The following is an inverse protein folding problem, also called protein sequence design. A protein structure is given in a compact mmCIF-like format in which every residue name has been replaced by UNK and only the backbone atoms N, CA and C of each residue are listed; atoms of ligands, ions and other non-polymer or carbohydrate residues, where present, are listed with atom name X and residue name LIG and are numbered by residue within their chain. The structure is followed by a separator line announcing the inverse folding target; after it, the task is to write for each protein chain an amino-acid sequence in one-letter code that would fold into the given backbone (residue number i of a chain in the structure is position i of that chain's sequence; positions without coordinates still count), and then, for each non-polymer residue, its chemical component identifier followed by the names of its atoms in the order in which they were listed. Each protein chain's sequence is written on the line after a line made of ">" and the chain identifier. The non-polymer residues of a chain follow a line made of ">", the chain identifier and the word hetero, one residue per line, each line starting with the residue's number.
data_IF_675822484382
#
_entry.id   IF_675822484382
#
_cell.length_a   1.000
_cell.length_b   1.000
_cell.length_c   1.000
_cell.angle_alpha   90.00
_cell.angle_beta   90.00
_cell.angle_gamma   90.00
#
_symmetry.space_group_name_H-M   'P 1'
#
loop_
_entity.id
_entity.type
_entity.pdbx_description
1 polymer ?
#
# COMPACT_ATOMS: atom_id res chain seq x y z
N UNK A 1 13.51 14.18 -30.75
CA UNK A 1 14.36 14.50 -29.72
C UNK A 1 15.16 13.62 -29.82
N UNK A 2 15.94 13.12 -29.71
CA UNK A 2 17.88 12.19 -30.24
C UNK A 2 18.37 12.12 -28.94
N UNK A 3 18.20 10.65 -28.31
CA UNK A 3 18.73 9.93 -27.02
C UNK A 3 20.12 9.63 -27.22
N UNK A 4 20.40 9.63 -28.33
CA UNK A 4 21.75 9.21 -28.08
C UNK A 4 23.19 9.45 -28.02
N UNK A 5 23.15 10.57 -27.33
CA UNK A 5 24.71 11.17 -26.81
C UNK A 5 24.43 11.58 -24.82
N UNK A 6 24.64 10.80 -24.11
CA UNK A 6 25.23 10.97 -23.28
C UNK A 6 25.51 9.70 -22.41
N UNK A 7 26.69 9.33 -22.38
CA UNK A 7 27.27 8.26 -21.55
C UNK A 7 28.04 8.67 -19.94
N UNK A 8 28.00 8.35 -18.68
CA UNK A 8 28.30 8.02 -18.00
C UNK A 8 27.70 9.48 -16.92
N UNK A 9 26.76 9.26 -16.15
CA UNK A 9 26.42 8.83 -15.06
C UNK A 9 24.64 9.05 -14.51
N UNK A 10 24.52 7.88 -15.05
CA UNK A 10 23.06 7.13 -14.93
C UNK A 10 23.40 5.91 -14.09
N UNK A 11 23.29 5.83 -13.05
CA UNK A 11 22.93 5.22 -12.11
C UNK A 11 21.84 3.79 -12.21
N UNK A 12 21.80 3.30 -13.35
CA UNK A 12 20.51 2.41 -13.47
C UNK A 12 20.79 1.30 -12.84
N UNK A 13 19.96 1.49 -11.83
CA UNK A 13 20.28 -0.25 -10.70
C UNK A 13 19.06 -0.70 -11.03
N UNK A 14 18.40 -2.02 -11.05
CA UNK A 14 17.82 -2.73 -10.47
C UNK A 14 18.01 -3.56 -9.73
N UNK A 15 17.28 -3.81 -8.63
CA UNK A 15 17.05 -4.67 -7.87
C UNK A 15 16.39 -5.38 -7.91
N UNK A 16 16.68 -7.31 -7.40
CA UNK A 16 15.51 -8.19 -7.91
C UNK A 16 15.54 -8.93 -6.48
N UNK A 17 14.14 -9.04 -5.74
CA UNK A 17 14.37 -10.08 -4.79
C UNK A 17 14.71 -11.69 -5.48
N UNK A 18 15.59 -12.37 -4.28
CA UNK A 18 16.43 -13.42 -5.08
C UNK A 18 15.33 -14.39 -5.91
N UNK A 19 15.62 -15.19 -6.84
CA UNK A 19 15.37 -15.89 -7.89
C UNK A 19 14.44 -15.42 -9.39
N UNK A 20 13.95 -14.32 -9.20
CA UNK A 20 13.49 -13.35 -10.19
C UNK A 20 13.89 -13.02 -11.47
N UNK A 21 15.73 -13.02 -11.26
CA UNK A 21 16.43 -12.04 -12.29
C UNK A 21 16.03 -13.06 -13.39
N UNK A 22 16.41 -14.16 -13.55
CA UNK A 22 16.43 -15.04 -14.56
C UNK A 22 14.92 -15.27 -15.11
N UNK A 23 13.95 -15.04 -14.66
CA UNK A 23 12.93 -14.92 -15.26
C UNK A 23 12.14 -14.15 -15.58
N UNK A 24 12.82 -12.49 -15.46
CA UNK A 24 12.45 -11.56 -15.92
C UNK A 24 13.08 -11.02 -17.00
N UNK A 25 14.46 -11.55 -17.50
CA UNK A 25 15.46 -11.88 -18.13
C UNK A 25 14.72 -12.55 -19.64
N UNK A 26 14.39 -13.77 -19.51
CA UNK A 26 14.06 -14.72 -20.36
C UNK A 26 12.84 -14.08 -20.86
N UNK A 27 11.78 -12.67 -20.16
CA UNK A 27 10.81 -12.42 -20.63
C UNK A 27 11.09 -11.07 -21.36
N UNK A 28 12.27 -10.84 -21.81
CA UNK A 28 12.69 -9.74 -21.84
C UNK A 28 12.88 -8.73 -21.14
N UNK A 29 13.22 -8.58 -19.81
CA UNK A 29 12.96 -7.44 -18.70
C UNK A 29 14.22 -7.50 -18.03
N UNK A 30 15.35 -7.08 -18.58
CA UNK A 30 16.73 -7.05 -18.18
C UNK A 30 17.11 -5.67 -17.34
N UNK A 31 16.75 -4.38 -18.69
CA UNK A 31 17.28 -3.06 -18.16
C UNK A 31 16.11 -2.29 -17.54
N UNK A 32 16.61 -0.84 -16.85
CA UNK A 32 15.48 0.06 -16.64
C UNK A 32 14.31 0.38 -17.70
N UNK A 33 14.90 0.42 -19.04
CA UNK A 33 14.14 0.88 -20.41
C UNK A 33 13.42 0.05 -20.36
N UNK A 34 13.69 -1.51 -20.79
CA UNK A 34 12.90 -2.62 -21.15
C UNK A 34 11.40 -2.15 -20.17
N UNK A 35 11.83 -2.40 -18.94
CA UNK A 35 10.52 -2.02 -17.93
C UNK A 35 9.61 -0.89 -18.67
N UNK A 36 10.37 0.40 -18.23
CA UNK A 36 9.56 1.16 -18.56
C UNK A 36 9.09 1.42 -19.69
N UNK A 37 9.37 0.53 -20.89
CA UNK A 37 8.69 0.71 -22.04
C UNK A 37 8.08 -0.80 -22.39
N UNK A 38 7.83 -1.82 -21.23
CA UNK A 38 7.13 -3.13 -22.08
C UNK A 38 5.81 -2.46 -22.03
N UNK A 39 5.18 -3.14 -23.39
CA UNK A 39 3.30 -3.24 -23.27
C UNK A 39 3.30 -4.30 -23.59
N UNK A 40 3.50 -5.47 -22.69
CA UNK A 40 2.89 -6.66 -22.97
C UNK A 40 1.84 -6.80 -21.62
N UNK A 41 1.95 -6.00 -20.64
CA UNK A 41 0.71 -5.30 -19.73
C UNK A 41 -0.54 -5.07 -19.99
N UNK A 42 -1.62 -5.05 -19.24
CA UNK A 42 -2.70 -4.76 -19.51
C UNK A 42 -2.72 -3.52 -18.22
N UNK A 43 -3.12 -2.27 -18.96
CA UNK A 43 -3.19 -0.82 -17.88
C UNK A 43 -4.38 -1.31 -17.08
N UNK A 44 -4.41 -0.56 -15.78
CA UNK A 44 -5.27 -1.18 -14.77
C UNK A 44 -5.25 -0.09 -13.81
N UNK A 45 -4.18 1.18 -13.69
CA UNK A 45 -4.23 2.26 -13.18
C UNK A 45 -3.77 3.15 -14.32
N UNK A 46 -4.17 4.42 -14.40
CA UNK A 46 -3.37 5.28 -15.07
C UNK A 46 -3.43 6.84 -14.40
N UNK A 47 -2.81 7.61 -14.31
CA UNK A 47 -2.32 9.08 -14.46
C UNK A 47 -1.30 9.98 -15.05
N UNK A 48 -0.91 11.05 -14.80
CA UNK A 48 -0.20 12.00 -15.53
C UNK A 48 0.93 11.43 -15.23
N UNK A 49 1.25 11.01 -14.17
CA UNK A 49 2.62 10.44 -13.28
C UNK A 49 3.12 9.45 -12.80
N UNK A 50 1.62 8.38 -13.05
CA UNK A 50 2.17 7.02 -12.61
C UNK A 50 0.93 6.03 -13.70
N UNK A 51 1.35 5.03 -13.79
CA UNK A 51 0.63 4.25 -14.71
C UNK A 51 1.28 2.69 -14.08
N UNK A 52 -0.23 1.58 -13.71
CA UNK A 52 -0.37 0.42 -13.22
C UNK A 52 -0.55 -0.32 -13.95
N UNK A 53 0.01 -1.57 -14.32
CA UNK A 53 -0.24 -2.42 -15.18
C UNK A 53 0.02 -3.64 -14.60
N UNK A 54 -1.09 -4.91 -15.20
CA UNK A 54 -1.08 -6.54 -14.70
C UNK A 54 -0.25 -7.24 -15.56
N UNK A 55 0.36 -7.89 -15.47
CA UNK A 55 1.09 -9.02 -16.84
C UNK A 55 1.06 -10.21 -16.14
N UNK A 56 1.27 -11.21 -16.92
CA UNK A 56 1.67 -12.59 -16.61
C UNK A 56 2.51 -12.99 -17.33
N UNK A 57 3.71 -13.61 -16.26
CA UNK A 57 4.89 -14.06 -16.74
C UNK A 57 4.71 -16.08 -16.37
N UNK A 58 5.59 -16.76 -17.16
CA UNK A 58 5.61 -18.29 -17.37
C UNK A 58 6.53 -18.50 -16.06
N UNK A 59 6.87 -18.68 -14.95
CA UNK A 59 7.93 -19.31 -14.24
C UNK A 59 8.01 -20.94 -13.57
N UNK A 60 8.84 -21.07 -13.46
CA UNK A 60 9.21 -22.50 -12.73
C UNK A 60 8.32 -23.34 -11.91
N UNK A 61 7.73 -22.33 -11.31
CA UNK A 61 6.54 -22.93 -10.62
C UNK A 61 4.94 -22.59 -11.55
N UNK A 62 4.82 -22.41 -12.61
CA UNK A 62 3.79 -21.92 -13.12
C UNK A 62 3.84 -20.81 -13.70
N UNK A 63 2.51 -20.51 -14.67
CA UNK A 63 2.13 -18.47 -14.84
C UNK A 63 2.17 -18.06 -13.34
N UNK A 64 2.62 -16.76 -13.10
CA UNK A 64 2.37 -15.95 -12.43
C UNK A 64 2.05 -14.61 -12.68
N UNK A 65 1.23 -13.97 -12.28
CA UNK A 65 0.91 -13.08 -12.23
C UNK A 65 1.56 -11.53 -11.73
N UNK A 66 1.45 -10.36 -12.35
CA UNK A 66 2.46 -9.54 -10.97
C UNK A 66 1.38 -8.11 -11.59
N UNK A 67 2.46 -7.27 -10.96
CA UNK A 67 2.06 -5.55 -10.98
C UNK A 67 2.89 -5.04 -11.09
N UNK A 68 2.68 -3.99 -12.17
CA UNK A 68 4.09 -3.12 -12.26
C UNK A 68 3.04 -1.81 -12.05
N UNK A 69 3.91 -0.73 -11.32
CA UNK A 69 4.10 0.31 -11.06
C UNK A 69 5.01 1.42 -11.56
N UNK A 70 4.79 2.29 -12.64
CA UNK A 70 5.32 2.92 -13.56
C UNK A 70 5.26 4.35 -13.16
N UNK A 71 6.78 5.27 -12.84
CA UNK A 71 6.57 6.60 -11.85
C UNK A 71 7.27 6.87 -12.87
N UNK A 72 6.27 8.11 -14.54
CA UNK A 72 7.23 8.62 -15.55
C UNK A 72 7.26 9.83 -15.18
N UNK A 73 6.93 10.61 -14.26
CA UNK A 73 7.27 11.87 -14.40
C UNK A 73 7.30 12.35 -12.98
N UNK A 74 8.55 12.56 -11.83
CA UNK A 74 7.89 12.26 -10.44
C UNK A 74 8.09 13.83 -10.23
N UNK A 75 7.29 14.39 -9.28
CA UNK A 75 6.92 15.80 -8.41
C UNK A 75 8.04 15.60 -8.04
N UNK A 76 9.23 17.12 -8.46
CA UNK A 76 9.87 17.77 -7.07
C UNK A 76 9.55 17.39 -5.73
N UNK A 77 8.51 17.52 -5.70
CA UNK A 77 7.99 17.40 -3.57
C UNK A 77 7.85 16.17 -3.37
N UNK A 78 7.91 15.17 -4.42
CA UNK A 78 8.20 13.94 -3.95
C UNK A 78 9.14 13.25 -3.50
N UNK A 79 10.15 14.18 -4.56
CA UNK A 79 12.02 13.91 -4.53
C UNK A 79 12.24 14.56 -2.94
N UNK A 80 11.85 15.78 -3.11
CA UNK A 80 12.44 16.49 -1.66
C UNK A 80 11.63 16.16 -0.76
N UNK A 81 10.51 15.20 -0.32
CA UNK A 81 10.04 14.29 0.84
C UNK A 81 11.18 12.95 0.83
N UNK A 82 11.04 12.35 0.15
CA UNK A 82 12.09 11.49 0.18
C UNK A 82 13.58 11.56 0.45
N UNK A 83 14.23 12.18 0.20
CA UNK A 83 15.15 12.89 0.57
C UNK A 83 15.04 13.25 2.01
N UNK A 84 14.35 14.23 2.25
CA UNK A 84 14.05 14.29 3.84
C UNK A 84 13.81 13.20 4.72
N UNK A 85 13.15 11.88 4.21
CA UNK A 85 12.99 10.82 4.48
C UNK A 85 14.41 9.87 4.87
N UNK A 86 14.14 9.70 3.75
CA UNK A 86 15.36 8.66 3.62
C UNK A 86 17.21 9.27 3.61
N UNK A 87 17.18 10.89 3.83
CA UNK A 87 18.39 11.15 3.81
C UNK A 87 19.46 11.02 2.64
N UNK A 88 19.43 10.41 1.65
CA UNK A 88 19.67 10.42 -0.23
C UNK A 88 18.66 10.41 -0.91
N UNK A 89 18.81 10.59 -1.83
CA UNK A 89 18.16 10.60 -2.98
C UNK A 89 17.59 9.68 -3.02
N UNK A 90 16.41 9.48 -3.39
CA UNK A 90 15.80 7.87 -3.76
C UNK A 90 14.26 7.90 -4.36
N UNK A 91 14.13 6.74 -5.46
CA UNK A 91 13.18 6.74 -6.21
C UNK A 91 11.81 6.33 -5.56
N UNK A 92 10.70 7.05 -6.14
CA UNK A 92 9.65 6.28 -5.30
C UNK A 92 9.36 4.91 -5.28
N UNK A 93 9.85 3.88 -6.73
CA UNK A 93 10.18 3.03 -6.27
C UNK A 93 10.34 1.87 -5.63
N UNK A 94 11.61 2.51 -5.63
CA UNK A 94 12.65 2.71 -4.67
C UNK A 94 12.22 2.40 -2.97
N UNK A 95 11.09 3.54 -2.75
CA UNK A 95 10.54 3.87 -1.81
C UNK A 95 9.47 2.53 -1.24
N UNK A 96 8.56 2.24 -1.99
CA UNK A 96 7.67 1.60 -1.96
C UNK A 96 8.52 -0.17 -1.97
N UNK A 97 9.30 -0.85 -2.40
CA UNK A 97 10.46 -1.45 -2.17
C UNK A 97 11.06 -1.68 -0.33
N UNK A 98 11.19 -0.57 -0.62
CA UNK A 98 11.83 -0.78 1.26
C UNK A 98 10.59 -0.57 1.55
N UNK A 99 9.79 0.15 1.77
CA UNK A 99 8.05 -0.22 2.61
C UNK A 99 7.77 -1.42 2.53
N UNK A 100 7.67 -2.24 1.75
CA UNK A 100 7.04 -3.39 1.71
C UNK A 100 8.02 -4.52 2.01
N UNK A 101 9.40 -4.32 2.29
CA UNK A 101 10.28 -4.98 3.08
C UNK A 101 10.21 -4.71 4.45
N UNK A 102 10.19 -3.10 4.82
CA UNK A 102 10.07 -3.13 6.29
C UNK A 102 8.44 -3.87 6.70
N UNK A 103 7.28 -3.81 6.27
CA UNK A 103 5.77 -4.87 6.85
C UNK A 103 6.51 -5.88 6.70
N UNK A 104 7.10 -6.68 5.77
CA UNK A 104 7.19 -8.43 5.60
C UNK A 104 8.31 -8.48 6.69
N UNK A 105 9.03 -7.74 6.99
CA UNK A 105 10.20 -7.75 8.36
C UNK A 105 9.71 -7.92 9.75
N UNK A 106 8.28 -7.34 9.92
CA UNK A 106 7.47 -6.46 11.18
C UNK A 106 6.51 -7.75 11.23
N UNK A 107 6.56 -8.80 9.96
CA UNK A 107 5.31 -9.65 10.42
C UNK A 107 4.03 -8.99 10.23
N UNK A 108 4.05 -7.78 9.16
CA UNK A 108 2.67 -7.14 8.50
C UNK A 108 2.49 -7.85 7.07
N UNK A 109 1.52 -8.15 6.71
CA UNK A 109 1.20 -8.82 5.54
C UNK A 109 1.09 -7.75 4.68
N UNK A 110 1.63 -7.85 3.46
CA UNK A 110 1.58 -6.61 1.97
C UNK A 110 1.91 -7.67 0.83
N UNK A 111 1.81 -6.92 -0.52
CA UNK A 111 2.54 -7.81 -1.60
C UNK A 111 3.90 -7.92 -1.30
N UNK A 112 4.19 -9.61 -2.43
CA UNK A 112 5.60 -9.46 -2.30
C UNK A 112 6.27 -8.84 -3.11
N UNK A 113 7.31 -8.12 -2.77
CA UNK A 113 8.52 -7.04 -3.91
C UNK A 113 9.45 -7.99 -4.58
N UNK A 114 9.56 -7.97 -6.53
CA UNK A 114 9.74 -8.78 -7.12
C UNK A 114 11.33 -7.96 -7.39
N UNK A 115 10.83 -7.11 -8.04
CA UNK A 115 12.06 -6.12 -8.68
C UNK A 115 11.39 -4.39 -8.63
N UNK A 116 12.88 -4.01 -8.39
CA UNK A 116 12.85 -2.02 -8.84
C UNK A 116 13.92 -1.87 -9.30
N UNK A 117 13.63 -0.71 -10.07
CA UNK A 117 14.89 -0.31 -11.01
C UNK A 117 14.23 1.92 -10.93
N UNK A 118 15.43 2.60 -11.67
CA UNK A 118 15.33 3.96 -11.12
C UNK A 118 16.01 4.30 -12.54
N UNK A 119 15.89 5.44 -13.24
CA UNK A 119 16.94 6.11 -13.73
C UNK A 119 17.40 7.88 -13.10
N UNK A 120 18.08 7.78 -12.55
CA UNK A 120 18.09 8.60 -12.15
C UNK A 120 19.44 9.63 -13.02
N UNK A 121 19.25 10.96 -12.69
CA UNK A 121 20.40 11.54 -13.46
C UNK A 121 20.62 13.06 -12.17
N UNK A 122 21.74 13.24 -12.28
CA UNK A 122 21.83 14.04 -11.14
C UNK A 122 21.49 14.56 -9.99
N UNK A 123 21.12 13.01 -9.39
CA UNK A 123 20.41 12.94 -8.14
C UNK A 123 18.89 13.36 -8.23
N UNK A 124 18.34 13.13 -9.36
CA UNK A 124 17.07 13.43 -9.28
C UNK A 124 16.17 12.28 -10.54
N UNK A 125 15.41 11.88 -9.56
CA UNK A 125 14.49 10.65 -10.72
C UNK A 125 13.80 11.08 -12.06
N UNK A 126 14.14 10.60 -12.87
CA UNK A 126 13.68 10.93 -14.43
C UNK A 126 12.17 9.72 -14.61
N UNK A 127 12.56 8.64 -14.01
CA UNK A 127 11.51 7.63 -13.87
C UNK A 127 11.94 6.07 -13.18
N UNK A 128 10.98 5.66 -12.78
CA UNK A 128 11.40 4.61 -11.77
C UNK A 128 9.96 3.26 -12.24
N UNK A 129 10.26 2.31 -11.95
CA UNK A 129 9.21 1.11 -12.05
C UNK A 129 9.47 0.29 -10.43
N UNK A 130 8.35 -0.65 -10.14
CA UNK A 130 8.11 -1.58 -9.10
C UNK A 130 7.43 -2.51 -9.36
N UNK A 131 7.75 -4.05 -9.26
CA UNK A 131 7.20 -5.00 -9.62
C UNK A 131 7.10 -5.74 -8.23
N UNK A 132 5.64 -6.26 -8.09
CA UNK A 132 5.23 -7.27 -7.20
C UNK A 132 4.44 -8.65 -7.83
N UNK A 133 4.26 -9.51 -7.18
CA UNK A 133 3.52 -10.49 -7.08
C UNK A 133 2.20 -10.07 -6.79
N UNK A 134 1.18 -10.97 -7.56
CA UNK A 134 0.08 -10.21 -7.26
C UNK A 134 -0.49 -11.27 -5.56
N UNK A 135 -1.25 -10.29 -4.88
CA UNK A 135 -1.15 -10.97 -3.83
C UNK A 135 -2.90 -11.35 -3.77
N UNK A 136 -2.88 -12.86 -3.48
CA UNK A 136 -3.27 -14.26 -2.76
C UNK A 136 -4.48 -13.71 -2.33
N UNK A 137 -5.79 -13.53 -2.60
CA UNK A 137 -6.97 -12.92 -1.47
C UNK A 137 -7.63 -11.82 -2.23
N UNK A 138 -8.46 -11.28 -1.07
CA UNK A 138 -9.52 -10.33 -1.82
C UNK A 138 -9.52 -8.90 -0.77
N UNK A 139 -9.60 -7.66 -1.65
CA UNK A 139 -9.96 -6.74 -1.31
C UNK A 139 -10.91 -6.29 -0.02
N UNK A 140 -10.63 -5.95 1.32
CA UNK A 140 -11.79 -6.05 2.07
C UNK A 140 -13.15 -5.07 1.90
N UNK A 141 -13.30 -4.11 0.88
CA UNK A 141 -14.33 -3.63 0.61
C UNK A 141 -14.98 -4.52 -0.19
N UNK A 142 -14.71 -4.97 -1.19
CA UNK A 142 -15.13 -6.21 -1.92
C UNK A 142 -15.56 -7.36 -1.21
N UNK A 143 -15.08 -8.15 -0.13
CA UNK A 143 -15.47 -8.81 0.59
C UNK A 143 -16.68 -8.36 1.45
N UNK A 144 -16.81 -7.69 1.82
CA UNK A 144 -17.91 -6.65 2.63
C UNK A 144 -19.13 -6.35 2.00
N UNK A 145 -18.72 -5.81 0.62
CA UNK A 145 -19.59 -5.54 -0.18
C UNK A 145 -20.77 -6.79 -0.76
N UNK A 146 -20.11 -8.22 -0.75
CA UNK A 146 -20.65 -9.29 -1.66
C UNK A 146 -21.27 -9.85 -0.16
N UNK A 147 -20.32 -9.34 0.98
CA UNK A 147 -20.71 -11.32 2.33
C UNK A 147 -21.12 -10.07 3.54
N UNK A 148 -21.03 -9.66 3.35
CA UNK A 148 -21.50 -8.49 5.02
C UNK A 148 -22.91 -8.93 5.47
N UNK A 149 -23.70 -9.16 4.50
CA UNK A 149 -25.21 -9.19 4.60
C UNK A 149 -25.36 -10.70 5.03
N UNK A 150 -25.20 -11.48 4.61
CA UNK A 150 -24.54 -13.10 4.79
C UNK A 150 -23.88 -13.58 6.41
N UNK A 151 -22.81 -12.82 6.33
CA UNK A 151 -21.95 -13.16 7.39
C UNK A 151 -23.22 -13.00 8.85
N UNK A 152 -22.81 -14.37 9.48
CA UNK A 152 -23.44 -14.39 11.26
C UNK A 152 -22.22 -12.81 11.88
N UNK A 153 -23.60 -12.99 13.17
CA UNK A 153 -23.35 -11.90 14.34
C UNK A 153 -21.77 -11.80 14.51
N UNK A 154 -21.66 -13.12 14.88
CA UNK A 154 -19.90 -13.57 15.08
C UNK A 154 -19.10 -13.48 14.05
N UNK A 155 -18.94 -13.85 12.81
CA UNK A 155 -18.28 -13.61 12.06
C UNK A 155 -17.66 -12.06 11.69
N UNK A 156 -19.01 -11.63 11.51
CA UNK A 156 -18.66 -10.26 11.45
C UNK A 156 -18.23 -9.12 12.87
N UNK A 157 -18.26 -9.64 13.83
CA UNK A 157 -17.50 -9.31 15.19
C UNK A 157 -16.12 -9.76 15.30
N UNK A 158 -15.74 -11.04 14.97
CA UNK A 158 -14.48 -11.96 14.29
C UNK A 158 -13.76 -10.78 13.68
N UNK A 159 -14.09 -10.24 12.15
CA UNK A 159 -13.93 -9.54 10.99
C UNK A 159 -13.48 -8.41 11.87
N UNK A 160 -14.14 -7.79 12.53
CA UNK A 160 -14.15 -6.24 13.24
C UNK A 160 -13.10 -6.28 14.03
N UNK A 161 -13.00 -7.47 14.85
CA UNK A 161 -11.70 -7.38 16.30
C UNK A 161 -10.38 -7.68 15.48
N UNK A 162 -10.37 -8.56 14.29
CA UNK A 162 -8.93 -8.79 13.48
C UNK A 162 -8.53 -7.58 12.85
N UNK A 163 -9.74 -6.83 12.27
CA UNK A 163 -8.97 -5.64 11.77
C UNK A 163 -8.55 -4.07 12.90
N UNK A 164 -9.06 -4.59 13.78
CA UNK A 164 -8.60 -3.57 14.65
C UNK A 164 -7.54 -3.96 15.21
N UNK A 165 -7.14 -5.15 15.55
CA UNK A 165 -5.79 -5.86 16.00
C UNK A 165 -4.68 -5.38 14.95
N UNK A 166 -5.00 -5.66 13.83
CA UNK A 166 -4.38 -5.68 12.49
C UNK A 166 -3.21 -4.35 12.55
N UNK A 167 -4.53 -3.37 12.48
CA UNK A 167 -4.57 -1.74 13.15
C UNK A 167 -3.28 -1.33 13.52
N UNK A 168 -3.77 -1.60 15.12
CA UNK A 168 -2.98 -1.81 16.81
C UNK A 168 -1.77 -2.38 15.79
N UNK A 169 -1.28 -3.38 15.50
CA UNK A 169 -0.03 -3.81 15.26
C UNK A 169 0.71 -3.31 14.02
N UNK A 170 0.25 -2.75 13.38
CA UNK A 170 1.10 -1.75 12.25
C UNK A 170 1.22 -0.16 13.16
N UNK A 171 0.56 0.00 13.59
CA UNK A 171 1.30 1.52 14.68
C UNK A 171 1.69 1.22 15.94
N UNK A 172 1.64 -0.51 16.49
CA UNK A 172 3.36 -0.37 17.35
C UNK A 172 4.30 -1.19 16.94
N UNK A 173 4.57 -1.17 15.30
CA UNK A 173 5.93 -1.76 14.68
C UNK A 173 6.13 -0.03 14.22
N UNK A 174 5.99 0.78 14.87
CA UNK A 174 6.10 2.31 14.31
C UNK A 174 5.79 2.81 13.00
N UNK A 175 4.80 2.81 12.38
CA UNK A 175 4.03 2.58 11.24
C UNK A 175 3.29 3.32 11.12
N UNK A 176 3.34 4.83 10.62
CA UNK A 176 2.01 5.22 9.83
C UNK A 176 2.00 5.16 8.82
N UNK A 177 0.47 5.15 8.19
CA UNK A 177 -0.02 4.47 7.12
C UNK A 177 -1.21 5.70 6.89
N UNK A 178 -0.99 6.58 5.97
CA UNK A 178 -2.08 8.29 5.91
C UNK A 178 -2.89 7.53 5.23
N UNK A 179 -2.76 6.69 4.40
CA UNK A 179 -4.02 6.09 3.08
C UNK A 179 -4.42 4.66 3.88
N UNK A 180 -4.78 4.70 5.37
CA UNK A 180 -5.21 3.67 6.02
C UNK A 180 -7.22 3.61 5.57
N UNK A 181 -7.15 3.16 4.48
CA UNK A 181 -8.54 2.98 3.88
C UNK A 181 -9.26 1.80 4.04
N UNK A 182 -10.02 1.07 4.31
CA UNK A 182 -10.68 -0.38 3.75
C UNK A 182 -10.16 -0.67 2.70
N UNK A 183 -10.23 -0.22 1.25
CA UNK A 183 -10.02 -0.24 0.09
C UNK A 183 -8.29 -0.50 0.08
N UNK A 184 -7.97 -0.23 0.70
CA UNK A 184 -6.39 -0.65 0.93
C UNK A 184 -5.51 -1.77 1.96
N UNK A 185 -6.89 -2.65 2.37
CA UNK A 185 -6.71 -3.97 3.32
C UNK A 185 -7.18 -4.62 2.08
N UNK A 186 -6.88 -5.85 2.42
CA UNK A 186 -6.71 -7.05 2.08
C UNK A 186 -7.26 -8.19 3.39
N UNK A 187 -8.04 -9.40 2.72
CA UNK A 187 -8.47 -10.56 3.35
C UNK A 187 -7.42 -11.12 2.24
N UNK A 188 -6.26 -12.09 3.10
CA UNK A 188 -5.63 -12.89 2.31
C UNK A 188 -6.17 -14.41 2.48
N UNK A 189 -5.92 -15.16 1.30
CA UNK A 189 -6.85 -16.54 0.93
C UNK A 189 -6.12 -17.48 2.53
N UNK A 190 -6.64 -18.31 2.46
CA UNK A 190 -8.43 -18.78 2.42
C UNK A 190 -9.05 -17.49 2.95
N UNK A 191 -10.16 -16.61 1.84
CA UNK A 191 -11.15 -15.52 2.83
C UNK A 191 -11.86 -15.71 3.46
N UNK A 192 -11.89 -14.97 4.67
CA UNK A 192 -12.96 -15.43 5.40
C UNK A 192 -13.00 -14.21 6.48
N UNK A 193 -13.72 -13.99 7.40
CA UNK A 193 -13.73 -13.24 8.67
C UNK A 193 -12.15 -13.43 9.14
N UNK A 194 -11.52 -14.58 9.36
CA UNK A 194 -9.72 -14.65 9.76
C UNK A 194 -8.99 -14.76 9.34
N UNK A 195 -9.29 -14.35 7.83
CA UNK A 195 -7.72 -14.44 7.45
C UNK A 195 -6.67 -13.83 8.01
N UNK A 196 -5.96 -13.15 7.65
CA UNK A 196 -4.80 -12.69 7.64
C UNK A 196 -4.86 -11.28 7.15
N UNK A 197 -4.80 -10.22 7.39
CA UNK A 197 -4.63 -8.97 6.50
C UNK A 197 -3.50 -8.43 6.17
N UNK A 198 -3.44 -7.65 4.92
CA UNK A 198 -2.48 -7.13 4.30
C UNK A 198 -2.74 -5.38 3.91
N UNK A 199 -1.27 -5.06 3.64
CA UNK A 199 -1.58 -3.24 3.37
C UNK A 199 -1.37 -3.68 2.02
N UNK A 200 -1.78 -2.54 1.26
CA UNK A 200 -1.18 -2.09 -0.64
C UNK A 200 -1.06 -0.63 -0.43
N UNK A 201 -0.18 -0.30 -1.39
CA UNK A 201 -0.28 1.19 -1.76
C UNK A 201 0.28 2.10 -0.28
N UNK A 202 1.86 1.19 -0.30
CA UNK A 202 2.36 1.95 0.71
C UNK A 202 3.34 3.35 0.57
N UNK A 203 2.96 4.21 -0.88
CA UNK A 203 3.60 5.04 -0.78
C UNK A 203 3.80 6.26 -0.07
N UNK A 204 3.00 6.32 0.63
CA UNK A 204 2.71 7.51 1.50
C UNK A 204 3.36 6.84 2.88
N UNK A 205 3.40 5.63 3.21
CA UNK A 205 3.98 5.55 4.45
C UNK A 205 5.00 5.80 5.23
N UNK A 206 5.16 5.98 6.27
CA UNK A 206 6.36 6.06 7.06
C UNK A 206 6.72 5.54 8.07
N UNK A 207 8.13 5.06 8.16
CA UNK A 207 8.58 3.85 9.87
C UNK A 207 8.83 5.00 10.63
N UNK A 208 9.28 4.45 11.78
CA UNK A 208 9.61 5.17 12.90
C UNK A 208 9.03 6.83 13.45
N UNK A 209 7.23 6.18 13.76
CA UNK A 209 6.47 7.05 14.19
C UNK A 209 5.60 6.50 15.26
N UNK A 210 5.51 7.48 16.45
CA UNK A 210 5.19 6.71 17.65
C UNK A 210 4.14 7.73 18.26
N UNK A 211 4.25 8.95 16.98
CA UNK A 211 3.18 10.23 18.23
C UNK A 211 1.78 9.69 17.61
N UNK A 212 1.12 10.05 19.16
CA UNK A 212 -0.74 10.04 18.76
C UNK A 212 -1.24 10.47 17.72
N UNK A 213 -0.94 11.86 17.39
CA UNK A 213 -1.50 12.39 16.46
C UNK A 213 -1.43 11.40 14.95
N UNK A 214 -0.49 10.62 15.16
CA UNK A 214 -0.48 10.39 13.23
C UNK A 214 -1.24 9.13 13.84
N UNK A 215 -1.09 8.14 14.26
CA UNK A 215 -1.90 7.28 14.63
C UNK A 215 -3.91 7.36 14.47
N UNK A 216 -4.11 8.80 15.06
CA UNK A 216 -5.48 9.37 14.99
C UNK A 216 -5.79 9.92 14.00
N UNK A 217 -4.52 10.33 12.33
CA UNK A 217 -5.04 10.41 11.71
C UNK A 217 -5.09 9.46 10.64
N UNK A 218 -4.34 8.25 10.84
CA UNK A 218 -4.43 7.07 9.87
C UNK A 218 -5.78 6.31 10.39
N UNK A 219 -6.63 6.34 11.85
CA UNK A 219 -7.61 5.72 12.24
C UNK A 219 -8.61 6.66 11.68
N UNK A 220 -8.57 8.13 11.36
CA UNK A 220 -9.40 9.08 10.54
C UNK A 220 -9.64 8.33 9.01
N UNK A 221 -8.58 7.83 8.56
CA UNK A 221 -8.70 7.57 6.87
C UNK A 221 -9.58 6.30 7.63
N UNK A 222 -9.12 5.30 8.21
CA UNK A 222 -10.00 4.01 8.09
C UNK A 222 -11.42 4.63 8.84
N UNK A 223 -11.46 5.50 9.57
CA UNK A 223 -13.43 5.70 9.89
C UNK A 223 -13.99 6.67 8.51
N UNK A 224 -13.22 7.27 7.70
CA UNK A 224 -13.73 7.52 6.28
C UNK A 224 -14.15 6.71 5.17
N UNK A 225 -13.47 6.05 5.85
CA UNK A 225 -13.63 4.36 4.65
C UNK A 225 -14.84 3.38 5.06
N UNK A 226 -15.29 3.37 6.34
CA UNK A 226 -16.52 2.59 6.74
C UNK A 226 -17.74 3.27 6.49
N UNK A 227 -18.29 2.64 5.53
CA UNK A 227 -19.38 3.31 5.32
C UNK A 227 -20.51 2.89 6.31
N UNK A 228 -21.82 3.50 6.72
CA UNK A 228 -22.74 2.97 7.66
C UNK A 228 -23.50 2.36 7.79
N UNK A 229 -23.75 1.88 5.63
CA UNK A 229 -25.09 0.99 5.14
C UNK A 229 -24.06 -0.64 5.42
N UNK A 230 -22.58 -0.71 6.16
CA UNK A 230 -22.61 -1.88 6.41
C UNK A 230 -21.85 -1.38 8.06
N UNK A 231 -21.51 -0.70 8.62
CA UNK A 231 -20.52 -0.27 9.81
C UNK A 231 -21.42 0.87 10.70
N UNK A 232 -22.43 0.13 11.26
CA UNK A 232 -22.92 0.91 12.27
C UNK A 232 -22.24 1.23 13.57
N UNK A 233 -22.65 2.28 14.62
CA UNK A 233 -21.66 2.58 15.71
C UNK A 233 -21.32 1.42 16.51
N UNK A 234 -22.33 0.36 16.69
CA UNK A 234 -21.72 -0.67 17.19
C UNK A 234 -20.55 -1.50 16.73
N UNK A 235 -20.72 -1.76 15.59
CA UNK A 235 -19.47 -2.32 14.67
C UNK A 235 -18.38 -1.61 14.69
N UNK A 236 -18.31 0.01 14.41
CA UNK A 236 -17.29 0.71 14.33
C UNK A 236 -16.82 0.87 15.82
N UNK A 237 -17.99 0.83 17.29
CA UNK A 237 -16.71 0.69 18.41
C UNK A 237 -16.30 -1.44 18.73
N UNK A 238 -16.55 -1.87 18.24
CA UNK A 238 -16.04 -3.30 18.16
C UNK A 238 -14.58 -2.99 17.64
N UNK A 239 -14.29 -2.57 16.38
CA UNK A 239 -13.56 -2.33 15.33
C UNK A 239 -12.61 -1.54 16.71
N UNK A 240 -12.80 -0.27 17.16
CA UNK A 240 -11.94 0.37 17.52
C UNK A 240 -11.71 0.14 18.93
N UNK A 241 -12.65 -0.28 19.78
CA UNK A 241 -11.89 -1.22 21.36
C UNK A 241 -10.90 -1.74 20.75
N UNK A 242 -11.26 -3.02 19.79
CA UNK A 242 -10.24 -4.01 19.61
C UNK A 242 -8.51 -3.88 19.11
N UNK A 243 -9.03 -1.89 18.67
CA UNK A 243 -7.58 -1.22 18.60
C UNK A 243 -6.92 -1.16 19.55
N UNK A 244 -7.71 -0.33 20.54
CA UNK A 244 -7.06 0.20 22.05
C UNK A 244 -6.59 -0.83 23.27
N UNK A 245 -5.51 -0.38 23.86
CA UNK A 245 -4.92 -1.12 24.71
C UNK A 245 -5.75 -0.52 25.69
N UNK A 246 -5.90 -1.31 27.05
CA UNK A 246 -5.79 -0.80 28.57
C UNK A 246 -5.59 -0.08 29.08
N UNK A 247 -3.86 0.31 28.80
CA UNK A 247 -2.64 1.39 29.06
C UNK A 247 -3.21 2.95 28.37
N UNK A 248 -4.17 2.62 27.46
CA UNK A 248 -4.38 4.27 26.62
C UNK A 248 -5.16 4.83 27.46
N UNK A 249 -4.51 5.83 27.88
CA UNK A 249 -5.04 7.17 28.46
C UNK A 249 -6.07 7.90 28.04
N UNK A 250 -6.48 8.15 27.07
CA UNK A 250 -7.75 8.76 26.76
C UNK A 250 -9.06 7.88 26.93
N UNK A 251 -10.16 9.03 27.71
CA UNK A 251 -11.41 8.02 27.62
C UNK A 251 -11.64 7.51 26.29
N UNK A 252 -12.74 6.62 26.10
CA UNK A 252 -13.19 6.19 24.94
C UNK A 252 -13.79 7.44 24.01
N UNK A 253 -14.77 8.17 24.50
CA UNK A 253 -15.14 9.27 24.06
C UNK A 253 -14.23 10.33 23.42
N UNK A 254 -13.20 10.90 24.07
CA UNK A 254 -12.23 12.13 23.58
C UNK A 254 -11.43 11.01 22.22
N UNK A 255 -11.22 9.74 22.36
CA UNK A 255 -10.35 8.91 21.62
C UNK A 255 -11.24 9.12 20.14
N UNK A 256 -12.71 8.91 20.27
CA UNK A 256 -13.79 8.43 19.41
C UNK A 256 -14.03 10.03 18.60
N UNK A 257 -14.04 11.13 19.41
CA UNK A 257 -14.05 12.45 18.98
C UNK A 257 -13.07 12.75 17.94
N UNK A 258 -11.66 12.42 18.70
CA UNK A 258 -10.90 12.63 17.92
C UNK A 258 -10.49 12.14 16.40
N UNK A 259 -10.95 11.40 16.48
CA UNK A 259 -10.83 9.83 15.19
C UNK A 259 -11.64 10.25 14.27
N UNK A 260 -12.99 10.64 14.58
CA UNK A 260 -14.08 11.51 13.72
C UNK A 260 -13.77 12.74 13.27
N UNK A 261 -13.39 13.71 13.85
CA UNK A 261 -12.87 15.01 13.78
C UNK A 261 -11.94 14.51 12.50
N UNK A 262 -11.25 14.30 12.39
CA UNK A 262 -9.74 13.59 11.18
C UNK A 262 -10.77 13.02 10.19
N UNK A 263 -11.93 12.08 10.32
CA UNK A 263 -12.61 11.75 9.36
C UNK A 263 -13.46 12.78 8.73
N UNK A 264 -14.12 13.60 9.66
CA UNK A 264 -15.03 15.04 8.93
C UNK A 264 -13.94 15.99 8.09
N UNK A 265 -12.74 16.11 8.39
CA UNK A 265 -11.81 16.77 7.67
C UNK A 265 -11.44 15.96 6.00
N UNK A 266 -11.81 14.95 6.15
CA UNK A 266 -11.48 14.38 5.17
C UNK A 266 -12.77 14.03 3.92
N UNK A 267 -13.85 14.04 4.34
CA UNK A 267 -15.23 14.34 4.23
C UNK A 267 -15.35 14.99 3.29
N UNK A 268 -14.98 16.68 4.19
CA UNK A 268 -14.80 17.83 3.86
C UNK A 268 -13.95 18.40 2.35
N UNK A 269 -13.21 17.20 2.44
CA UNK A 269 -11.98 17.79 1.55
C UNK A 269 -11.90 16.82 -0.18
N UNK A 270 -12.57 15.81 0.00
CA UNK A 270 -12.80 15.00 -0.93
C UNK A 270 -13.89 15.14 -1.27
N UNK A 271 -14.23 15.38 -3.07
CA UNK A 271 -15.29 15.90 -4.05
C UNK A 271 -16.20 14.38 -3.99
N UNK A 272 -15.72 13.30 -3.51
CA UNK A 272 -16.49 12.13 -4.04
C UNK A 272 -16.70 11.67 -2.09
N UNK A 273 -17.89 10.91 -1.80
CA UNK A 273 -18.07 10.01 -0.84
C UNK A 273 -16.92 8.65 -1.24
N UNK A 274 -16.60 7.74 -0.93
CA UNK A 274 -16.03 6.61 -0.97
C UNK A 274 -17.91 5.86 -1.04
N UNK A 275 -17.84 4.34 -2.06
CA UNK A 275 -18.80 3.63 -2.52
C UNK A 275 -17.98 2.42 -2.75
N UNK A 276 -18.49 1.46 -2.00
CA UNK A 276 -17.82 -0.04 -2.34
C UNK A 276 -19.28 -1.24 -2.01
#
# INVERSE_FOLDING_TARGET
>A
MDWSTHEKDSMDAIEFASGWRAVFAEAGLATVDDFMRYEGGTPIGHNRHRQVLTFVLDTPGGPRRFYMKRFIRPHLKDMLATLRRFRRPCSQAECEWRYARTLLAQGIETYHPVCHGSLMRYGFEQGSFFVTEEIQGQCLTDYIAETWKNLSAEDRRMLLVSLGRFVRRVHEAGISFPDLYAWHIYLLDPVGPSSPLALIDLHRMRCGVKRLGERLRNLGALEYSLLERYFDDDAKRILFEAYRRPEDRLSWEDFRSRVLRRADVLRQRRRHAPDY
#
